data_IF_147661908646
#
_entry.id   IF_147661908646
#
_cell.length_a   1.000
_cell.length_b   1.000
_cell.length_c   1.000
_cell.angle_alpha   90.00
_cell.angle_beta   90.00
_cell.angle_gamma   90.00
#
_symmetry.space_group_name_H-M   'P 1'
#
loop_
_entity.id
_entity.type
_entity.pdbx_description
1 polymer ?
#
# COMPACT_ATOMS: atom_id res chain seq x y z
N UNK A 1 -23.13 6.37 37.95
CA UNK A 1 -22.12 7.52 37.08
C UNK A 1 -20.50 7.52 38.02
N UNK A 2 -20.29 6.16 37.85
CA UNK A 2 -18.36 6.66 38.58
C UNK A 2 -17.53 5.90 37.63
N UNK A 3 -18.10 4.86 36.05
CA UNK A 3 -17.25 4.29 35.62
C UNK A 3 -16.68 4.47 34.29
N UNK A 4 -17.47 6.03 33.71
CA UNK A 4 -17.05 6.56 32.70
C UNK A 4 -16.27 7.20 32.59
N UNK A 5 -15.65 7.19 33.27
CA UNK A 5 -13.71 7.86 33.05
C UNK A 5 -12.52 6.90 33.08
N UNK A 6 -13.14 5.64 33.57
CA UNK A 6 -12.09 4.68 33.09
C UNK A 6 -11.95 4.28 31.89
N UNK A 7 -12.97 4.09 30.79
CA UNK A 7 -13.09 4.20 29.99
C UNK A 7 -12.22 5.25 28.53
N UNK A 8 -12.21 6.39 29.26
CA UNK A 8 -11.93 7.15 28.38
C UNK A 8 -10.03 7.59 28.55
N UNK A 9 -9.92 6.80 29.77
CA UNK A 9 -8.64 6.93 30.16
C UNK A 9 -7.80 5.93 29.28
N UNK A 10 -8.05 4.54 28.96
CA UNK A 10 -8.05 3.35 28.30
C UNK A 10 -7.86 3.46 26.54
N UNK A 11 -8.25 4.59 26.52
CA UNK A 11 -8.58 4.74 24.58
C UNK A 11 -7.54 5.46 24.25
N UNK A 12 -6.37 6.10 25.00
CA UNK A 12 -5.37 6.80 24.94
C UNK A 12 -4.04 5.80 24.75
N UNK A 13 -4.40 4.90 25.51
CA UNK A 13 -2.60 3.79 25.37
C UNK A 13 -3.23 3.01 24.01
N UNK A 14 -3.82 2.66 23.25
CA UNK A 14 -3.20 1.92 22.34
C UNK A 14 -3.06 2.55 21.41
N UNK A 15 -2.49 3.79 21.01
CA UNK A 15 -1.90 4.66 19.77
C UNK A 15 -0.58 4.19 19.26
N UNK A 16 -0.02 3.43 20.25
CA UNK A 16 1.61 3.57 20.12
C UNK A 16 1.59 2.50 19.38
N UNK A 17 1.55 1.06 18.86
CA UNK A 17 1.65 -0.12 18.13
C UNK A 17 1.70 0.10 16.83
N UNK A 18 2.64 0.68 16.47
CA UNK A 18 3.49 0.53 14.97
C UNK A 18 2.62 0.41 13.73
N UNK A 19 2.29 1.48 13.35
CA UNK A 19 2.01 1.84 12.28
C UNK A 19 3.33 1.95 10.92
N UNK A 20 3.84 0.97 10.72
CA UNK A 20 5.27 1.43 9.84
C UNK A 20 4.67 2.42 8.62
N UNK A 21 5.32 2.76 7.93
CA UNK A 21 4.98 4.16 6.97
C UNK A 21 4.72 3.15 5.91
N UNK A 22 3.66 3.86 5.12
CA UNK A 22 3.30 3.15 3.84
C UNK A 22 3.74 3.82 2.61
N UNK A 23 4.29 3.25 1.38
CA UNK A 23 4.80 3.54 0.07
C UNK A 23 4.27 2.86 -0.75
N UNK A 24 3.36 3.61 -1.86
CA UNK A 24 3.06 3.38 -3.06
C UNK A 24 3.44 3.73 -4.31
N UNK A 25 4.17 2.73 -5.21
CA UNK A 25 4.78 3.25 -6.33
C UNK A 25 4.32 2.71 -7.15
N UNK A 26 4.28 3.37 -8.67
CA UNK A 26 3.56 2.90 -10.20
C UNK A 26 4.61 2.29 -10.50
N UNK A 27 4.24 1.96 -12.14
CA UNK A 27 4.97 1.00 -12.54
C UNK A 27 6.58 1.74 -13.00
N UNK A 28 6.91 2.77 -12.95
CA UNK A 28 7.93 3.70 -13.04
C UNK A 28 8.60 4.44 -12.25
N UNK A 29 8.23 3.39 -10.99
CA UNK A 29 9.16 4.02 -9.56
C UNK A 29 8.45 5.54 -9.03
N UNK A 30 7.41 6.20 -9.45
CA UNK A 30 7.28 7.38 -9.05
C UNK A 30 5.83 6.99 -7.63
N UNK A 31 6.18 7.84 -6.60
CA UNK A 31 5.79 7.71 -5.64
C UNK A 31 4.27 8.27 -5.70
N UNK A 32 2.99 7.62 -5.77
CA UNK A 32 1.32 7.62 -5.88
C UNK A 32 0.93 7.92 -4.78
N UNK A 33 -0.49 8.56 -4.39
CA UNK A 33 -1.44 8.71 -3.60
C UNK A 33 -2.14 7.48 -3.61
N UNK A 34 -3.03 7.20 -2.72
CA UNK A 34 -3.55 6.24 -2.47
C UNK A 34 -5.03 5.99 -3.59
N UNK A 35 -5.29 7.58 -4.11
CA UNK A 35 -6.42 7.56 -4.93
C UNK A 35 -5.85 7.22 -6.43
N UNK A 36 -4.76 7.68 -6.54
CA UNK A 36 -4.01 7.07 -7.83
C UNK A 36 -3.50 5.92 -7.86
N UNK A 37 -3.54 4.80 -6.73
CA UNK A 37 -3.14 3.35 -6.96
C UNK A 37 -4.90 2.95 -6.82
N UNK A 38 -5.33 2.87 -6.26
CA UNK A 38 -7.09 2.46 -6.51
C UNK A 38 -7.77 2.48 -8.10
N UNK A 39 -7.18 3.63 -8.97
CA UNK A 39 -7.81 4.04 -9.81
C UNK A 39 -6.60 2.87 -10.94
N UNK A 40 -5.54 2.71 -10.54
CA UNK A 40 -4.91 1.66 -11.48
C UNK A 40 -5.16 0.08 -10.94
N UNK A 41 -5.30 -0.09 -9.71
CA UNK A 41 -5.16 -1.48 -9.55
C UNK A 41 -6.31 -1.77 -10.53
N UNK A 42 -7.58 -1.71 -11.30
CA UNK A 42 -8.10 -2.07 -12.18
C UNK A 42 -7.71 -2.27 -13.65
N UNK A 43 -6.36 -1.88 -14.08
CA UNK A 43 -5.38 -2.03 -15.23
C UNK A 43 -5.10 -3.61 -15.13
N UNK A 44 -5.77 -4.48 -16.11
CA UNK A 44 -5.07 -5.77 -16.38
C UNK A 44 -3.63 -6.04 -16.63
N UNK A 45 -3.13 -4.93 -17.34
CA UNK A 45 -1.84 -4.96 -17.92
C UNK A 45 -0.47 -4.68 -16.69
N UNK A 46 -0.85 -4.23 -15.35
CA UNK A 46 0.12 -4.16 -14.58
C UNK A 46 -0.27 -5.12 -13.11
N UNK A 47 0.91 -5.62 -12.88
CA UNK A 47 0.77 -6.67 -11.38
C UNK A 47 1.45 -5.59 -10.36
N UNK A 48 0.53 -6.09 -9.24
CA UNK A 48 1.32 -5.56 -8.20
C UNK A 48 2.33 -6.57 -6.99
N UNK A 49 3.12 -6.25 -6.94
CA UNK A 49 3.78 -6.72 -5.70
C UNK A 49 3.67 -5.67 -4.51
N UNK A 50 3.52 -6.29 -3.31
CA UNK A 50 3.83 -5.67 -1.98
C UNK A 50 5.04 -6.70 -1.26
N UNK A 51 5.42 -6.01 -0.83
CA UNK A 51 6.67 -6.31 0.55
C UNK A 51 6.99 -5.43 1.76
N UNK A 52 7.22 -5.93 2.63
CA UNK A 52 7.63 -5.64 3.87
C UNK A 52 9.12 -5.02 4.13
N UNK A 53 9.32 -3.75 4.91
CA UNK A 53 10.69 -3.69 5.33
C UNK A 53 11.05 -3.18 6.66
N UNK A 54 11.95 -3.29 7.30
CA UNK A 54 11.83 -3.14 8.93
C UNK A 54 11.64 -1.60 9.09
N UNK A 55 11.28 -0.13 8.01
CA UNK A 55 10.83 0.36 8.37
C UNK A 55 9.12 0.79 7.97
N UNK A 56 8.99 0.58 6.89
CA UNK A 56 7.87 0.87 5.97
C UNK A 56 6.93 -0.74 5.31
N UNK A 57 5.97 -0.36 5.15
CA UNK A 57 5.20 -1.60 4.06
C UNK A 57 5.34 -0.64 2.57
N UNK A 58 5.72 -1.37 1.82
CA UNK A 58 5.76 -0.90 -0.12
C UNK A 58 4.87 -1.95 -0.66
N UNK A 59 3.90 -1.23 -1.47
CA UNK A 59 2.83 -1.42 -2.59
C UNK A 59 3.55 -0.86 -3.63
N UNK A 60 4.49 -1.69 -4.75
CA UNK A 60 4.20 -1.16 -6.39
C UNK A 60 3.68 -2.06 -7.35
N UNK A 61 3.58 -1.03 -8.42
CA UNK A 61 2.84 -1.78 -9.81
C UNK A 61 4.18 -2.31 -10.62
N UNK A 62 3.98 -2.87 -11.40
CA UNK A 62 5.36 -3.78 -12.16
C UNK A 62 4.23 -4.08 -13.50
N UNK A 63 5.09 -3.45 -14.81
CA UNK A 63 4.41 -3.76 -15.95
C UNK A 63 4.39 -5.00 -16.34
N UNK A 64 3.53 -5.64 -16.37
CA UNK A 64 3.46 -6.98 -17.06
C UNK A 64 4.26 -7.18 -18.13
N UNK A 65 5.38 -7.77 -18.49
CA UNK A 65 5.98 -7.87 -20.03
C UNK A 65 4.95 -9.01 -20.47
N UNK A 66 4.55 -8.54 -21.82
CA UNK A 66 4.24 -9.18 -22.69
C UNK A 66 5.22 -10.53 -23.07
N UNK A 67 5.15 -11.73 -22.72
CA UNK A 67 5.58 -12.96 -22.41
C UNK A 67 5.12 -13.48 -23.87
N UNK A 68 5.39 -13.26 -24.62
CA UNK A 68 5.16 -14.04 -26.28
C UNK A 68 4.66 -12.89 -27.14
N UNK A 69 5.27 -11.72 -27.29
CA UNK A 69 4.62 -11.24 -28.51
C UNK A 69 6.71 -11.41 -29.44
N UNK A 70 6.65 -12.18 -30.12
CA UNK A 70 7.20 -12.74 -31.52
C UNK A 70 6.21 -11.71 -32.19
N UNK A 71 7.14 -10.56 -32.61
CA UNK A 71 7.00 -9.77 -33.32
C UNK A 71 6.93 -10.44 -35.08
N UNK A 72 5.53 -11.07 -35.70
CA UNK A 72 5.62 -11.36 -36.56
C UNK A 72 6.52 -10.52 -37.99
N UNK A 73 7.37 -9.77 -37.98
CA UNK A 73 7.91 -9.09 -39.15
C UNK A 73 7.36 -9.85 -40.72
#
# INVERSE_FOLDING_TARGET
>A
MKYILFILLSLNCFSQTNSKAQYLFDENDQLISQDQFKNKLNDKKIELITYEIDTAFIGRFLKKKDIGILSSS
#
